data_IF_611995556989
#
_entry.id   IF_611995556989
#
_cell.length_a   1.000
_cell.length_b   1.000
_cell.length_c   1.000
_cell.angle_alpha   90.00
_cell.angle_beta   90.00
_cell.angle_gamma   90.00
#
_symmetry.space_group_name_H-M   'P 1'
#
loop_
_entity.id
_entity.type
_entity.pdbx_description
1 polymer ?
#
# COMPACT_ATOMS: atom_id res chain seq x y z
N UNK A 1 3.00 1.14 -13.90
CA UNK A 1 2.80 1.13 -12.77
C UNK A 1 1.45 2.06 -12.48
N UNK A 2 0.85 2.87 -13.44
CA UNK A 2 -0.12 3.85 -13.65
C UNK A 2 -1.46 2.71 -14.22
N UNK A 3 -1.19 1.43 -15.08
CA UNK A 3 -2.11 1.03 -15.47
C UNK A 3 -3.68 0.63 -15.24
N UNK A 4 -3.96 -0.01 -13.16
CA UNK A 4 -4.53 -0.29 -12.62
C UNK A 4 -5.74 1.19 -12.39
N UNK A 5 -4.45 2.54 -11.84
CA UNK A 5 -5.19 3.77 -11.70
C UNK A 5 -6.02 4.12 -13.56
N UNK A 6 -5.38 4.16 -14.17
CA UNK A 6 -6.09 4.81 -15.22
C UNK A 6 -7.25 3.75 -15.44
N UNK A 7 -7.13 2.36 -15.22
CA UNK A 7 -8.19 1.75 -15.62
C UNK A 7 -9.36 1.84 -14.59
N UNK A 8 -9.27 2.41 -13.24
CA UNK A 8 -9.85 3.06 -12.53
C UNK A 8 -10.64 4.34 -12.31
N UNK A 9 -10.07 5.16 -13.72
CA UNK A 9 -9.98 6.56 -13.90
C UNK A 9 -11.41 6.33 -15.19
N UNK A 10 -10.96 5.58 -15.86
CA UNK A 10 -11.92 5.14 -16.60
C UNK A 10 -13.23 4.17 -16.59
N UNK A 11 -13.37 3.59 -15.82
CA UNK A 11 -14.49 2.68 -14.55
C UNK A 11 -14.80 3.64 -13.89
N UNK A 12 -14.66 4.49 -13.49
CA UNK A 12 -15.39 6.00 -12.62
C UNK A 12 -16.20 6.23 -13.77
N UNK A 13 -15.76 6.64 -14.87
CA UNK A 13 -16.16 7.82 -15.57
C UNK A 13 -17.18 6.96 -15.83
N UNK A 14 -17.31 6.04 -16.34
CA UNK A 14 -18.30 4.91 -17.31
C UNK A 14 -19.19 4.27 -16.23
N UNK A 15 -18.92 3.76 -15.22
CA UNK A 15 -19.74 3.50 -14.36
C UNK A 15 -20.16 4.12 -13.16
N UNK A 16 -20.38 5.39 -13.09
CA UNK A 16 -20.25 6.62 -12.11
C UNK A 16 -22.04 6.23 -11.23
N UNK A 17 -22.82 6.28 -12.10
CA UNK A 17 -24.32 6.24 -11.86
C UNK A 17 -24.18 4.87 -10.70
N UNK A 18 -23.44 3.94 -11.09
CA UNK A 18 -23.78 2.49 -10.51
C UNK A 18 -22.61 2.18 -9.30
N UNK A 19 -21.19 2.43 -9.46
CA UNK A 19 -20.08 2.49 -8.14
C UNK A 19 -20.64 3.43 -7.17
N UNK A 20 -20.40 2.39 -5.80
CA UNK A 20 -20.56 2.92 -4.62
C UNK A 20 -19.41 3.24 -4.22
N UNK A 21 -19.07 4.34 -4.40
CA UNK A 21 -17.58 4.66 -3.88
C UNK A 21 -17.52 5.21 -2.06
N UNK A 22 -16.47 4.57 -1.44
CA UNK A 22 -16.54 4.12 -0.36
C UNK A 22 -15.06 4.70 0.35
N UNK A 23 -14.22 4.42 -0.55
CA UNK A 23 -12.41 4.71 -0.01
C UNK A 23 -12.49 5.69 -1.05
N UNK A 24 -11.54 6.89 -0.16
CA UNK A 24 -11.78 7.92 -0.85
C UNK A 24 -10.32 8.52 -0.20
N UNK A 25 -9.38 9.41 -1.22
CA UNK A 25 -8.36 10.07 -1.26
C UNK A 25 -8.11 10.21 0.55
N UNK A 26 -8.94 10.98 1.40
CA UNK A 26 -9.23 11.43 2.70
C UNK A 26 -9.69 10.93 3.90
N UNK A 27 -10.22 9.88 3.15
CA UNK A 27 -10.73 8.29 4.29
C UNK A 27 -11.60 9.18 5.36
N UNK A 28 -12.02 8.62 6.76
CA UNK A 28 -12.78 9.51 7.38
C UNK A 28 -11.60 10.59 8.22
N UNK A 29 -10.38 10.18 8.31
CA UNK A 29 -9.39 11.56 8.46
C UNK A 29 -8.36 11.76 7.93
N UNK A 30 -8.20 13.14 6.95
CA UNK A 30 -6.89 13.44 6.24
C UNK A 30 -5.79 13.79 6.96
N UNK A 31 -5.92 14.32 8.24
CA UNK A 31 -4.66 14.58 9.10
C UNK A 31 -4.10 12.89 9.30
N UNK A 32 -5.10 12.22 9.97
CA UNK A 32 -4.39 11.09 10.65
C UNK A 32 -3.62 10.06 9.03
N UNK A 33 -4.01 10.75 7.59
CA UNK A 33 -4.04 10.44 6.23
C UNK A 33 -2.23 10.82 6.37
N UNK A 34 -2.20 11.92 6.44
CA UNK A 34 -1.18 12.90 6.22
C UNK A 34 -0.42 11.87 6.58
N UNK A 35 -0.53 12.10 7.98
CA UNK A 35 0.69 11.81 9.16
C UNK A 35 1.00 10.39 9.15
N UNK A 36 0.17 9.68 8.68
CA UNK A 36 0.27 8.11 8.13
C UNK A 36 1.22 7.66 7.25
N UNK A 37 1.38 8.26 6.51
CA UNK A 37 2.66 8.44 5.08
C UNK A 37 3.39 9.11 5.41
N UNK A 38 3.76 10.80 5.78
CA UNK A 38 4.74 11.46 5.97
C UNK A 38 5.66 11.47 6.97
N UNK A 39 5.29 10.57 8.02
CA UNK A 39 5.82 10.62 9.72
C UNK A 39 6.50 9.23 9.19
N UNK A 40 6.67 8.61 8.72
CA UNK A 40 7.44 7.04 8.48
C UNK A 40 9.05 7.56 7.74
N UNK A 41 9.00 8.86 7.19
CA UNK A 41 10.18 8.97 6.15
C UNK A 41 10.98 9.85 6.96
N UNK A 42 10.11 10.89 7.62
CA UNK A 42 10.91 11.45 8.82
C UNK A 42 11.34 10.84 9.87
N UNK A 43 10.97 9.43 10.61
CA UNK A 43 11.77 8.64 11.17
C UNK A 43 12.67 7.47 10.56
N UNK A 44 12.74 7.45 8.94
CA UNK A 44 13.63 7.06 8.20
C UNK A 44 14.99 8.11 8.64
N UNK A 45 14.77 9.06 7.83
CA UNK A 45 15.54 9.70 8.22
C UNK A 45 16.46 10.57 9.27
N UNK A 46 15.76 10.01 10.75
CA UNK A 46 16.43 10.52 11.86
C UNK A 46 17.17 9.14 11.96
N UNK A 47 16.50 8.35 11.70
CA UNK A 47 17.27 6.55 11.92
C UNK A 47 18.59 6.73 10.62
N UNK A 48 18.91 6.76 9.98
CA UNK A 48 20.13 7.88 9.08
C UNK A 48 20.87 8.53 9.57
N UNK A 49 20.37 9.35 10.30
CA UNK A 49 21.45 10.77 10.48
C UNK A 49 22.22 9.70 11.99
N UNK A 50 21.66 8.88 12.68
CA UNK A 50 22.30 8.24 13.87
C UNK A 50 22.59 7.39 13.72
N UNK A 51 22.96 6.53 12.39
CA UNK A 51 23.39 4.90 12.36
C UNK A 51 24.00 5.75 10.85
N UNK A 52 25.40 5.51 10.35
CA UNK A 52 25.54 5.64 9.30
C UNK A 52 25.32 4.27 8.68
N UNK A 53 24.98 3.84 7.64
CA UNK A 53 24.23 2.59 6.91
C UNK A 53 24.51 2.02 5.50
N UNK A 54 25.26 0.97 5.33
CA UNK A 54 25.36 0.96 4.08
C UNK A 54 23.93 0.65 3.49
N UNK A 55 23.52 0.77 1.61
CA UNK A 55 22.38 0.43 0.87
C UNK A 55 21.14 1.28 1.02
N UNK A 56 21.62 2.34 2.21
CA UNK A 56 20.54 3.17 2.54
C UNK A 56 19.76 4.19 0.97
N UNK A 57 18.67 4.82 1.05
CA UNK A 57 18.50 5.63 0.15
C UNK A 57 19.57 6.89 0.20
N UNK A 58 19.86 7.11 -0.92
CA UNK A 58 21.15 8.21 -1.26
C UNK A 58 20.48 9.67 -0.79
N UNK A 59 21.20 9.79 -0.07
CA UNK A 59 20.73 11.31 0.88
C UNK A 59 20.30 12.33 -0.74
N UNK A 60 20.78 12.88 -1.49
CA UNK A 60 20.54 13.12 -2.35
C UNK A 60 19.28 12.83 -2.93
N UNK A 61 18.75 11.94 -3.37
CA UNK A 61 17.69 11.01 -3.83
C UNK A 61 16.70 10.81 -2.87
N UNK A 62 16.70 11.11 -1.30
CA UNK A 62 15.71 10.98 -0.37
C UNK A 62 14.38 12.03 -0.26
N UNK A 63 14.52 13.47 -1.22
CA UNK A 63 13.40 14.34 -1.05
C UNK A 63 12.49 13.77 -2.58
N UNK A 64 13.47 13.04 -3.23
CA UNK A 64 13.09 12.69 -4.40
C UNK A 64 12.07 11.31 -4.53
N UNK A 65 12.25 10.38 -3.74
CA UNK A 65 11.46 9.57 -3.22
C UNK A 65 10.43 9.44 -2.93
N UNK A 66 10.23 10.62 -1.75
CA UNK A 66 8.92 10.65 -1.42
C UNK A 66 8.01 10.88 -2.28
N UNK A 67 7.56 12.39 -3.30
CA UNK A 67 6.99 12.41 -4.20
C UNK A 67 6.54 11.55 -5.10
N UNK A 68 7.95 11.06 -5.80
CA UNK A 68 8.01 9.55 -6.87
C UNK A 68 7.39 8.69 -6.50
N UNK A 69 7.50 8.46 -5.31
CA UNK A 69 7.26 6.50 -4.57
C UNK A 69 5.49 7.31 -4.18
N UNK A 70 4.94 8.10 -3.90
CA UNK A 70 3.61 8.48 -3.79
C UNK A 70 2.72 8.35 -5.01
N UNK A 71 3.58 9.28 -6.34
CA UNK A 71 2.37 9.55 -7.45
C UNK A 71 2.56 7.97 -8.50
N UNK A 72 3.66 7.28 -8.17
CA UNK A 72 3.77 5.77 -8.76
C UNK A 72 3.09 4.84 -7.77
N UNK A 73 2.57 5.13 -7.07
CA UNK A 73 2.16 4.24 -5.89
C UNK A 73 0.55 4.52 -5.91
N UNK A 74 0.29 5.83 -5.90
CA UNK A 74 -1.20 6.40 -5.90
C UNK A 74 -1.93 5.82 -7.23
N UNK A 75 -1.03 5.52 -8.44
CA UNK A 75 -1.69 5.01 -9.76
C UNK A 75 -2.04 3.52 -9.52
N UNK A 76 -1.39 3.11 -8.59
CA UNK A 76 -1.41 1.59 -8.31
C UNK A 76 -3.03 1.34 -7.10
N UNK A 77 -2.75 2.21 -6.39
CA UNK A 77 -3.98 1.42 -5.30
C UNK A 77 -4.59 2.32 -5.71
N UNK A 78 -5.19 3.82 -6.60
CA UNK A 78 -6.12 3.94 -7.25
C UNK A 78 -6.98 3.29 -7.61
N UNK A 79 -6.14 2.25 -8.17
CA UNK A 79 -7.05 1.08 -8.93
C UNK A 79 -7.28 -0.14 -8.26
N UNK A 80 -6.10 -0.67 -7.13
CA UNK A 80 -6.90 -2.12 -6.12
C UNK A 80 -7.43 -1.17 -5.37
N UNK A 81 -7.14 -0.54 -4.61
CA UNK A 81 -7.91 -0.03 -3.48
C UNK A 81 -8.95 0.45 -3.33
N UNK A 82 -8.80 1.46 -4.45
CA UNK A 82 -9.50 3.00 -4.80
C UNK A 82 -11.00 2.79 -5.58
N UNK A 83 -11.00 1.29 -6.34
CA UNK A 83 -11.81 0.95 -7.41
C UNK A 83 -12.37 -0.43 -7.18
N UNK A 84 -11.46 -1.44 -7.59
CA UNK A 84 -11.62 -3.00 -7.61
C UNK A 84 -12.14 -3.12 -6.01
N UNK A 85 -11.19 -2.97 -5.03
CA UNK A 85 -12.23 -3.06 -3.75
C UNK A 85 -13.38 -2.87 -3.21
N UNK A 86 -13.96 -1.95 -3.94
CA UNK A 86 -15.04 -1.22 -3.90
C UNK A 86 -15.85 -2.40 -4.01
N UNK A 87 -15.62 -2.51 -6.02
CA UNK A 87 -16.54 -3.47 -6.36
C UNK A 87 -16.55 -4.33 -6.16
N UNK A 88 -15.38 -5.32 -5.36
CA UNK A 88 -16.04 -6.85 -5.06
C UNK A 88 -16.38 -6.83 -3.51
N UNK A 89 -16.85 -6.02 -3.12
CA UNK A 89 -17.93 -5.99 -1.97
C UNK A 89 -18.76 -7.04 -1.37
N UNK A 90 -19.37 -7.32 -2.47
CA UNK A 90 -20.22 -8.54 -2.29
C UNK A 90 -20.00 -9.23 -2.52
N UNK A 91 -18.66 -10.09 -2.47
CA UNK A 91 -18.12 -11.18 -2.81
C UNK A 91 -17.56 -11.50 -0.84
N UNK A 92 -17.91 -12.46 -1.00
CA UNK A 92 -17.46 -12.96 0.31
C UNK A 92 -16.06 -13.05 0.80
N UNK A 93 -15.80 -12.31 1.83
CA UNK A 93 -14.36 -12.11 2.50
C UNK A 93 -13.06 -12.39 2.10
N UNK A 94 -13.05 -13.81 2.13
CA UNK A 94 -11.83 -14.73 1.44
C UNK A 94 -11.42 -14.93 0.08
N UNK A 95 -12.33 -14.60 -0.74
CA UNK A 95 -12.45 -14.59 -1.85
C UNK A 95 -12.14 -13.13 -2.06
N UNK A 96 -12.87 -11.91 -2.08
CA UNK A 96 -11.99 -11.13 -2.35
C UNK A 96 -10.87 -10.41 -2.63
N UNK A 97 -10.19 -11.05 -1.07
CA UNK A 97 -8.72 -10.83 -1.06
C UNK A 97 -7.85 -11.85 -1.32
N UNK A 98 -8.54 -13.20 -2.22
CA UNK A 98 -7.34 -13.92 -2.92
C UNK A 98 -7.66 -13.51 -4.24
N UNK A 99 -8.89 -13.21 -5.03
CA UNK A 99 -8.86 -12.73 -6.03
C UNK A 99 -8.25 -11.54 -6.80
N UNK A 100 -8.42 -9.85 -5.78
CA UNK A 100 -7.67 -9.31 -5.73
C UNK A 100 -6.05 -9.33 -5.74
N UNK A 101 -5.92 -9.97 -4.79
CA UNK A 101 -4.47 -9.84 -4.49
C UNK A 101 -3.64 -10.92 -5.63
N UNK A 102 -4.21 -11.62 -6.10
CA UNK A 102 -3.85 -12.69 -7.38
C UNK A 102 -4.17 -12.21 -8.20
N UNK A 103 -4.92 -11.14 -8.88
CA UNK A 103 -4.68 -10.19 -9.84
C UNK A 103 -3.45 -9.03 -10.35
N UNK A 104 -3.10 -8.27 -8.49
CA UNK A 104 -2.52 -7.36 -8.22
C UNK A 104 -0.80 -8.36 -8.65
N UNK A 105 -0.96 -9.78 -8.39
CA UNK A 105 0.30 -10.39 -8.09
C UNK A 105 0.56 -10.54 -9.99
N UNK A 106 -0.59 -10.77 -10.28
CA UNK A 106 -0.56 -11.05 -12.06
C UNK A 106 -0.11 -10.05 -12.87
N UNK A 107 -0.57 -9.10 -12.51
CA UNK A 107 -0.09 -7.38 -12.78
C UNK A 107 1.57 -7.08 -12.94
N UNK A 108 1.91 -7.56 -11.98
CA UNK A 108 3.46 -8.00 -12.06
C UNK A 108 4.05 -9.52 -12.67
N UNK A 109 3.50 -9.95 -13.21
CA UNK A 109 4.02 -11.43 -13.68
C UNK A 109 5.21 -11.38 -14.28
N UNK A 110 5.25 -10.20 -15.53
CA UNK A 110 6.83 -10.06 -16.28
C UNK A 110 8.02 -9.93 -15.25
N UNK A 111 7.97 -9.44 -14.15
CA UNK A 111 8.64 -9.48 -13.19
C UNK A 111 9.58 -10.51 -12.90
N UNK A 112 10.99 -10.71 -12.68
CA UNK A 112 11.33 -11.66 -12.54
C UNK A 112 11.26 -12.83 -13.04
N UNK A 113 10.83 -13.18 -14.59
CA UNK A 113 10.95 -13.81 -15.06
C UNK A 113 12.61 -14.28 -16.33
N UNK A 114 13.22 -13.38 -15.94
CA UNK A 114 14.74 -13.72 -17.07
C UNK A 114 15.68 -14.05 -15.95
N UNK A 115 15.72 -14.41 -14.49
CA UNK A 115 16.79 -14.82 -13.36
C UNK A 115 16.23 -15.59 -12.73
N UNK A 116 17.53 -16.66 -13.09
CA UNK A 116 17.12 -17.99 -12.67
C UNK A 116 17.07 -19.47 -13.40
N UNK A 117 17.10 -20.44 -12.82
CA UNK A 117 15.95 -21.68 -13.22
C UNK A 117 14.85 -21.34 -13.15
N UNK A 118 14.01 -22.59 -14.02
CA UNK A 118 13.24 -22.60 -14.46
C UNK A 118 12.20 -22.94 -12.59
N UNK A 119 12.60 -23.99 -12.25
CA UNK A 119 12.27 -24.53 -11.19
C UNK A 119 12.56 -23.13 -9.43
N UNK A 120 13.25 -22.38 -10.13
CA UNK A 120 13.47 -20.99 -9.14
C UNK A 120 12.44 -19.82 -8.91
N UNK A 121 12.62 -19.93 -10.52
CA UNK A 121 11.47 -18.86 -10.75
C UNK A 121 9.85 -19.13 -11.21
N UNK A 122 9.71 -20.29 -11.06
CA UNK A 122 8.13 -20.96 -10.57
C UNK A 122 8.41 -20.55 -8.91
N UNK A 123 9.06 -21.36 -8.28
CA UNK A 123 8.75 -21.26 -6.52
C UNK A 123 9.06 -19.74 -6.04
N UNK A 124 9.57 -19.26 -6.47
CA UNK A 124 9.97 -17.31 -6.39
C UNK A 124 7.97 -16.59 -6.44
N UNK A 125 7.88 -17.34 -8.04
CA UNK A 125 6.36 -16.63 -8.32
C UNK A 125 5.66 -16.97 -7.03
N UNK A 126 5.44 -18.42 -6.96
CA UNK A 126 4.36 -18.78 -6.06
C UNK A 126 4.50 -17.94 -4.40
N UNK A 127 5.91 -17.84 -4.10
CA UNK A 127 6.12 -17.10 -2.83
C UNK A 127 5.16 -16.21 -2.71
N UNK A 128 5.53 -15.15 -4.28
CA UNK A 128 4.96 -13.97 -4.05
C UNK A 128 3.94 -13.71 -3.99
N UNK A 129 3.13 -14.48 -4.94
CA UNK A 129 1.67 -14.97 -5.18
C UNK A 129 1.29 -14.77 -3.75
N UNK A 130 1.71 -15.33 -2.75
CA UNK A 130 1.10 -15.77 -1.57
C UNK A 130 1.09 -14.91 -0.49
N UNK A 131 2.61 -14.28 -0.72
CA UNK A 131 2.80 -12.87 -0.20
C UNK A 131 1.89 -11.50 -0.19
N UNK A 132 1.48 -11.38 -1.84
CA UNK A 132 0.72 -10.18 -1.95
C UNK A 132 -0.57 -10.63 -1.62
N UNK A 133 -1.09 -11.99 -1.75
CA UNK A 133 -2.44 -12.22 -1.06
C UNK A 133 -2.35 -11.64 0.44
N UNK A 134 -1.58 -12.10 1.01
CA UNK A 134 -1.52 -11.64 2.54
C UNK A 134 -1.16 -10.36 2.67
N UNK A 135 -0.47 -9.75 1.99
CA UNK A 135 -0.91 -8.23 1.53
C UNK A 135 -1.71 -7.27 0.68
N UNK A 136 -2.09 -7.76 0.27
CA UNK A 136 -3.56 -7.52 0.15
C UNK A 136 -4.70 -7.94 0.88
N UNK A 137 -4.65 -8.16 1.86
CA UNK A 137 -5.86 -8.45 3.22
C UNK A 137 -5.80 -7.55 4.08
N UNK A 138 -4.38 -7.57 4.36
CA UNK A 138 -3.85 -6.33 5.24
C UNK A 138 -4.16 -5.24 4.89
N UNK A 139 -3.44 -4.45 3.77
CA UNK A 139 -3.68 -3.17 3.20
C UNK A 139 -5.16 -3.16 3.01
N UNK A 140 -5.91 -4.29 2.63
CA UNK A 140 -7.80 -4.04 2.46
C UNK A 140 -8.50 -3.40 3.42
N UNK A 141 -8.05 -4.46 4.82
CA UNK A 141 -8.44 -4.58 5.88
C UNK A 141 -8.32 -3.10 6.93
N UNK A 142 -7.02 -2.46 6.86
CA UNK A 142 -6.47 -1.36 7.04
C UNK A 142 -7.41 -0.34 6.35
N UNK A 143 -7.19 -0.33 5.16
CA UNK A 143 -7.91 0.52 4.24
C UNK A 143 -9.72 0.68 4.26
N UNK A 144 -10.17 -0.53 4.47
CA UNK A 144 -11.46 -0.58 4.91
C UNK A 144 -12.14 0.30 5.69
N UNK A 145 -11.11 -0.06 7.04
CA UNK A 145 -11.36 0.32 8.61
C UNK A 145 -11.08 1.78 8.57
N UNK A 146 -10.35 2.40 8.00
CA UNK A 146 -10.02 4.23 7.78
C UNK A 146 -10.60 4.81 6.62
N UNK A 147 -11.16 3.84 5.47
CA UNK A 147 -11.48 4.50 4.54
C UNK A 147 -10.52 5.21 3.62
N UNK A 148 -9.35 5.55 3.77
CA UNK A 148 -8.01 6.34 3.29
C UNK A 148 -7.13 5.20 2.41
N UNK A 149 -7.13 6.07 1.37
CA UNK A 149 -5.99 5.57 0.59
C UNK A 149 -4.61 5.91 0.95
N UNK A 150 -4.65 6.91 1.64
CA UNK A 150 -2.78 7.01 2.10
C UNK A 150 -2.68 6.24 3.38
N UNK A 151 -3.69 5.20 3.39
CA UNK A 151 -2.81 4.23 4.35
C UNK A 151 -2.69 3.32 3.45
N UNK A 152 -3.15 3.29 2.45
CA UNK A 152 -2.70 2.01 1.19
C UNK A 152 -1.22 2.26 0.72
N UNK A 153 -1.81 3.42 0.35
CA UNK A 153 -0.71 4.10 -0.12
C UNK A 153 1.12 3.92 0.85
N UNK A 154 0.68 4.50 2.05
CA UNK A 154 2.06 4.44 2.47
C UNK A 154 2.54 3.06 2.96
N UNK A 155 1.44 2.25 3.77
CA UNK A 155 2.02 0.57 4.13
C UNK A 155 2.50 -0.30 2.57
N UNK A 156 2.29 0.21 1.51
CA UNK A 156 2.72 -0.08 -0.33
C UNK A 156 4.19 0.16 0.15
N UNK A 157 4.16 1.72 -0.11
CA UNK A 157 5.51 2.40 -0.18
C UNK A 157 7.05 1.84 0.65
N UNK A 158 6.22 1.71 1.75
CA UNK A 158 7.04 0.74 2.70
C UNK A 158 7.32 -0.86 2.11
N UNK A 159 6.82 -1.23 1.76
CA UNK A 159 6.89 -2.81 1.32
C UNK A 159 8.33 -2.38 0.12
N UNK A 160 7.64 -1.16 -0.66
CA UNK A 160 8.61 -1.14 -1.94
C UNK A 160 9.87 -0.93 -1.25
N UNK A 161 10.24 -0.34 -0.35
CA UNK A 161 11.38 0.23 0.33
C UNK A 161 12.11 -0.80 0.94
N UNK A 162 11.21 -1.97 1.63
CA UNK A 162 12.02 -3.46 2.03
C UNK A 162 12.35 -3.70 0.73
N UNK A 163 11.79 -4.69 -0.13
CA UNK A 163 12.27 -4.71 -1.77
C UNK A 163 12.92 -4.35 -2.30
N UNK A 164 13.74 -2.85 -2.10
CA UNK A 164 14.40 -2.29 -2.99
C UNK A 164 15.85 -1.73 -1.76
N UNK A 165 15.49 -1.75 -0.97
CA UNK A 165 17.11 -1.38 -0.09
C UNK A 165 16.96 -2.51 0.66
N UNK A 166 17.81 -3.22 0.50
CA UNK A 166 18.59 -3.85 1.29
C UNK A 166 19.33 -3.24 3.02
N UNK A 167 18.98 -2.16 3.95
CA UNK A 167 19.83 -1.40 4.47
C UNK A 167 19.16 -1.55 6.20
N UNK A 168 20.13 -1.95 6.82
CA UNK A 168 19.52 -2.01 8.29
C UNK A 168 18.75 -1.12 8.64
N UNK A 169 19.08 0.43 8.24
CA UNK A 169 18.37 1.72 8.65
C UNK A 169 16.85 1.33 8.07
N UNK A 170 16.74 0.69 6.70
CA UNK A 170 15.31 0.37 6.30
C UNK A 170 14.67 -0.36 7.00
N UNK A 171 15.43 -1.52 7.77
CA UNK A 171 14.65 -2.41 8.76
C UNK A 171 14.41 -1.76 9.95
N UNK A 172 15.31 -1.00 10.47
CA UNK A 172 14.62 -0.49 12.24
C UNK A 172 13.81 0.61 11.98
N UNK A 173 14.11 1.93 10.68
CA UNK A 173 12.79 2.63 10.83
C UNK A 173 11.61 1.81 10.43
N UNK A 174 11.07 0.36 9.25
CA UNK A 174 10.13 -0.31 9.19
C UNK A 174 9.36 -0.42 10.56
N UNK A 175 10.59 -0.97 11.31
CA UNK A 175 9.58 -1.70 12.82
C UNK A 175 9.15 -0.59 13.41
N UNK A 176 9.67 0.19 13.74
CA UNK A 176 9.38 2.09 14.39
C UNK A 176 7.70 2.29 13.50
N UNK A 177 7.99 2.14 12.32
CA UNK A 177 6.62 2.73 11.58
C UNK A 177 5.55 1.48 11.71
N UNK A 178 6.01 0.19 11.79
CA UNK A 178 5.12 -0.50 12.59
C UNK A 178 4.40 -0.23 13.63
N UNK A 179 5.29 0.43 14.69
CA UNK A 179 4.90 0.70 15.92
C UNK A 179 3.56 1.98 16.35
N UNK A 180 4.14 2.75 15.23
CA UNK A 180 3.66 4.10 14.69
C UNK A 180 2.15 4.02 14.49
N UNK A 181 2.46 3.14 12.98
CA UNK A 181 0.86 2.84 12.38
C UNK A 181 -0.36 2.04 13.04
N UNK A 182 0.37 0.85 14.26
CA UNK A 182 -0.78 0.49 15.18
C UNK A 182 -1.15 1.33 15.88
N UNK A 183 -0.20 2.45 16.72
CA UNK A 183 -1.05 3.26 17.31
C UNK A 183 -1.73 4.24 16.62
N UNK A 184 -1.62 4.50 15.29
CA UNK A 184 -2.70 5.85 14.33
C UNK A 184 -3.91 5.16 14.69
N UNK A 185 -3.87 3.91 13.91
CA UNK A 185 -4.74 2.96 13.14
C UNK A 185 -5.80 2.65 15.18
N UNK A 186 -4.98 2.36 16.12
CA UNK A 186 -5.57 2.03 17.21
C UNK A 186 -6.74 3.34 17.50
N UNK A 187 -6.28 4.73 17.72
CA UNK A 187 -6.65 5.97 17.87
C UNK A 187 -7.48 6.31 16.62
N UNK A 188 -7.22 5.72 15.09
CA UNK A 188 -8.53 5.99 13.74
C UNK A 188 -9.75 5.66 14.19
N UNK A 189 -10.26 6.61 14.93
CA UNK A 189 -11.99 5.97 14.81
C UNK A 189 -12.63 5.79 13.74
N UNK A 190 -13.13 4.60 13.75
CA UNK A 190 -14.06 4.08 12.42
C UNK A 190 -15.25 4.54 12.04
N UNK A 191 -15.72 4.33 10.61
CA UNK A 191 -16.65 4.75 10.83
C UNK A 191 -18.39 4.14 11.45
N UNK A 192 -18.22 3.18 11.50
CA UNK A 192 -19.10 2.86 12.79
C UNK A 192 -19.56 3.96 14.03
N UNK A 193 -17.96 4.15 14.41
CA UNK A 193 -18.06 4.67 15.57
C UNK A 193 -18.82 6.86 15.56
N UNK A 194 -18.26 7.02 14.46
CA UNK A 194 -18.83 8.39 14.05
C UNK A 194 -20.06 8.43 14.12
N UNK A 195 -20.84 7.58 13.86
CA UNK A 195 -22.37 7.33 13.76
C UNK A 195 -23.21 7.04 15.07
N UNK A 196 -22.29 6.49 16.25
CA UNK A 196 -22.99 6.60 17.36
C UNK A 196 -22.67 7.76 18.42
N UNK A 197 -22.22 8.58 17.81
CA UNK A 197 -21.22 9.87 18.64
C UNK A 197 -22.46 11.41 18.07
N UNK A 198 -22.99 11.19 17.15
CA UNK A 198 -24.44 12.34 16.79
C UNK A 198 -25.27 11.89 17.50
#
# INVERSE_FOLDING_TARGET
MWGPGIAALVSFFIFKNRHKRTITFKGTSLTKGILFYFLPFLIYKLVTLLNDGYGDVPNDYFLVVIPTGFLLILGEELGWRGYLQDVLRGMTEWKKWVFLGFLWETWHFTRGMTQGTIPGIILRKLFLYVTVIGLTFLIGKLTERTRSLFVAMAIHTWVNMLFEYNSINTYIATGINILLWVYLIYNWKGKSEETSSQ
#
